data_IF_021956717295
#
_entry.id   IF_021956717295
#
_cell.length_a   1.000
_cell.length_b   1.000
_cell.length_c   1.000
_cell.angle_alpha   90.00
_cell.angle_beta   90.00
_cell.angle_gamma   90.00
#
_symmetry.space_group_name_H-M   'P 1'
#
loop_
_entity.id
_entity.type
_entity.pdbx_description
1 polymer ?
#
# COMPACT_ATOMS: atom_id res chain seq x y z
N UNK A 1 -22.99 1.22 -14.77
CA UNK A 1 -21.71 2.28 -14.82
C UNK A 1 -20.91 1.82 -14.18
N UNK A 2 -19.38 2.34 -14.56
CA UNK A 2 -18.34 1.52 -13.57
C UNK A 2 -18.31 2.48 -13.09
N UNK A 3 -18.09 2.02 -11.80
CA UNK A 3 -17.17 2.52 -10.46
C UNK A 3 -15.86 3.08 -10.66
N UNK A 4 -15.94 4.38 -11.14
CA UNK A 4 -14.45 4.86 -11.46
C UNK A 4 -13.14 4.56 -10.23
N UNK A 5 -12.77 4.01 -10.32
CA UNK A 5 -11.84 3.89 -8.99
C UNK A 5 -11.00 4.84 -8.58
N UNK A 6 -11.58 5.45 -7.74
CA UNK A 6 -10.67 6.82 -7.08
C UNK A 6 -9.05 6.63 -7.35
N UNK A 7 -8.20 6.95 -7.86
CA UNK A 7 -6.44 7.08 -7.58
C UNK A 7 -6.10 7.17 -6.43
N UNK A 8 -5.81 6.86 -5.67
CA UNK A 8 -4.97 7.62 -3.90
C UNK A 8 -4.66 9.09 -4.52
N UNK A 9 -4.55 10.35 -3.62
CA UNK A 9 -4.42 11.52 -3.81
C UNK A 9 -3.60 11.98 -2.18
N UNK A 10 -2.21 11.85 -2.89
CA UNK A 10 -1.62 12.50 -1.99
C UNK A 10 -1.23 14.14 -2.34
N UNK A 11 -1.45 14.63 -1.20
CA UNK A 11 -0.61 16.28 -1.16
C UNK A 11 0.58 15.58 -1.76
N UNK A 12 1.48 16.99 -2.09
CA UNK A 12 2.98 16.96 -2.31
C UNK A 12 3.83 16.74 -1.13
N UNK A 13 3.70 17.24 0.09
CA UNK A 13 4.06 17.33 1.25
C UNK A 13 3.66 16.01 2.10
N UNK A 14 2.39 15.63 1.86
CA UNK A 14 2.27 14.21 2.50
C UNK A 14 2.61 12.94 1.76
N UNK A 15 3.23 12.94 0.48
CA UNK A 15 3.96 12.38 0.16
C UNK A 15 5.28 11.90 1.01
N UNK A 16 6.58 12.87 0.50
CA UNK A 16 7.39 13.48 1.41
C UNK A 16 7.11 12.76 3.05
N UNK A 17 6.40 13.42 3.98
CA UNK A 17 6.29 12.81 4.98
C UNK A 17 6.06 11.74 5.02
N UNK A 18 5.10 10.50 4.36
CA UNK A 18 4.54 9.30 4.39
C UNK A 18 6.32 8.48 4.11
N UNK A 19 7.19 9.28 3.43
CA UNK A 19 8.55 8.30 2.40
C UNK A 19 9.68 8.65 4.01
N UNK A 20 9.26 9.84 4.49
CA UNK A 20 10.11 10.25 5.78
C UNK A 20 9.51 9.03 7.21
N UNK A 21 8.46 8.74 7.26
CA UNK A 21 8.50 7.84 8.07
C UNK A 21 7.96 6.26 7.83
N UNK A 22 8.30 5.75 6.58
CA UNK A 22 9.37 4.60 5.94
C UNK A 22 10.62 5.01 5.76
N UNK A 23 11.19 5.88 6.50
CA UNK A 23 12.74 5.73 6.89
C UNK A 23 13.63 6.62 5.25
N UNK A 24 13.27 7.14 4.38
CA UNK A 24 13.65 7.80 3.27
C UNK A 24 13.69 8.93 3.52
N UNK A 25 15.09 9.28 3.67
CA UNK A 25 15.00 11.08 4.27
C UNK A 25 15.22 11.39 2.88
N UNK A 26 14.50 12.45 2.13
CA UNK A 26 14.29 13.60 1.04
C UNK A 26 15.13 14.68 1.33
N UNK A 27 16.08 15.52 1.10
CA UNK A 27 16.30 16.49 1.38
C UNK A 27 15.00 17.99 1.26
N UNK A 28 14.90 18.82 2.73
CA UNK A 28 13.97 19.26 3.15
C UNK A 28 13.40 20.58 2.16
N UNK A 29 14.48 20.63 1.06
CA UNK A 29 13.99 21.27 -0.46
C UNK A 29 14.33 20.79 -1.45
N UNK A 30 13.45 19.58 -1.37
CA UNK A 30 13.50 18.66 -2.71
C UNK A 30 12.35 18.98 -3.45
N UNK A 31 12.93 19.26 -4.82
CA UNK A 31 12.43 20.30 -6.06
C UNK A 31 11.61 19.01 -7.12
N UNK A 32 11.69 17.60 -6.01
CA UNK A 32 10.72 16.48 -6.83
C UNK A 32 9.50 16.95 -7.41
N UNK A 33 9.05 16.77 -8.67
CA UNK A 33 8.05 16.83 -9.54
C UNK A 33 6.56 15.32 -8.47
N UNK A 34 5.46 16.00 -8.68
CA UNK A 34 4.72 14.81 -7.72
C UNK A 34 4.78 13.58 -8.40
N UNK A 35 4.72 13.29 -10.01
CA UNK A 35 4.87 12.09 -10.19
C UNK A 35 6.05 11.42 -10.20
N UNK A 36 7.60 11.96 -9.67
CA UNK A 36 9.12 11.18 -9.45
C UNK A 36 8.45 10.47 -7.66
N UNK A 37 8.08 12.07 -6.94
CA UNK A 37 7.69 11.44 -5.66
C UNK A 37 6.84 10.26 -5.40
N UNK A 38 5.69 10.35 -6.10
CA UNK A 38 4.68 9.04 -6.37
C UNK A 38 5.30 7.26 -7.10
N UNK A 39 6.06 7.97 -7.93
CA UNK A 39 6.99 6.86 -8.29
C UNK A 39 8.20 5.85 -7.44
N UNK A 40 8.55 6.73 -6.29
CA UNK A 40 9.46 6.88 -5.07
C UNK A 40 8.51 5.76 -3.46
N UNK A 41 7.73 6.84 -4.17
CA UNK A 41 6.41 5.89 -3.02
C UNK A 41 6.27 4.63 -3.13
N UNK A 42 5.92 4.32 -4.63
CA UNK A 42 5.56 2.70 -4.93
C UNK A 42 6.84 2.22 -4.68
N UNK A 43 8.01 2.55 -5.29
CA UNK A 43 9.23 2.01 -5.00
C UNK A 43 9.74 1.30 -3.67
N UNK A 44 9.26 2.55 -2.48
CA UNK A 44 9.68 2.14 -1.21
C UNK A 44 8.63 0.78 -0.44
N UNK A 45 7.56 0.95 -1.36
CA UNK A 45 6.19 0.09 -1.37
C UNK A 45 6.79 -0.91 -1.24
N UNK A 46 7.33 -1.68 -2.37
CA UNK A 46 7.96 -2.79 -2.98
C UNK A 46 9.24 -3.08 -2.27
N UNK A 47 10.00 -2.58 -1.94
CA UNK A 47 11.19 -2.29 -1.15
C UNK A 47 10.47 -2.83 0.53
N UNK A 48 9.22 -2.61 0.85
CA UNK A 48 9.10 -2.86 2.16
C UNK A 48 8.23 -4.42 2.17
N UNK A 49 8.08 -4.73 1.12
CA UNK A 49 7.66 -5.94 0.49
C UNK A 49 8.52 -6.95 0.31
N UNK A 50 9.92 -6.44 0.07
CA UNK A 50 10.41 -7.35 -0.44
C UNK A 50 10.59 -7.86 -1.82
N UNK A 51 9.51 -7.25 -2.84
CA UNK A 51 8.77 -7.60 -3.88
C UNK A 51 9.79 -8.42 -4.88
N UNK A 52 10.67 -7.98 -4.83
CA UNK A 52 11.76 -8.38 -6.17
C UNK A 52 12.81 -9.47 -5.43
N UNK A 53 12.87 -9.57 -4.02
CA UNK A 53 13.18 -10.54 -3.55
C UNK A 53 12.67 -12.23 -4.15
N UNK A 54 11.21 -11.91 -3.87
CA UNK A 54 10.46 -12.78 -4.17
C UNK A 54 10.09 -13.04 -5.14
N UNK A 55 9.41 -11.92 -5.89
CA UNK A 55 9.22 -12.26 -7.58
C UNK A 55 10.57 -11.59 -8.47
N UNK A 56 11.37 -11.92 -8.75
CA UNK A 56 12.30 -11.34 -10.06
C UNK A 56 11.90 -11.15 -10.97
N UNK A 57 10.51 -11.93 -11.71
CA UNK A 57 10.46 -11.12 -12.89
C UNK A 57 8.60 -10.37 -13.13
N UNK A 58 8.46 -9.79 -11.78
CA UNK A 58 7.71 -8.99 -11.50
C UNK A 58 6.23 -9.41 -11.99
N UNK A 59 6.44 -10.79 -12.63
CA UNK A 59 4.50 -11.78 -13.38
C UNK A 59 4.67 -12.09 -12.39
N UNK A 60 2.77 -11.90 -11.37
CA UNK A 60 2.62 -12.86 -10.33
C UNK A 60 1.30 -13.76 -11.23
N UNK A 61 1.71 -15.02 -11.32
CA UNK A 61 0.68 -15.87 -11.45
C UNK A 61 -0.36 -16.75 -10.28
N UNK A 62 -1.21 -16.25 -9.25
CA UNK A 62 -1.44 -16.69 -8.38
C UNK A 62 -1.32 -18.43 -8.23
N UNK A 63 -1.81 -18.73 -9.48
CA UNK A 63 -2.17 -20.67 -9.62
C UNK A 63 -0.82 -21.01 -9.77
N UNK A 64 0.90 -20.89 -10.28
CA UNK A 64 2.01 -21.19 -10.01
C UNK A 64 2.21 -21.94 -8.40
N UNK A 65 1.54 -21.26 -7.32
CA UNK A 65 1.96 -20.98 -6.22
C UNK A 65 0.67 -22.30 -4.94
N UNK A 66 1.47 -23.01 -4.74
CA UNK A 66 0.77 -23.97 -3.77
C UNK A 66 -0.21 -23.32 -2.64
N UNK A 67 -1.74 -23.78 -2.57
CA UNK A 67 -2.44 -23.11 -1.10
C UNK A 67 -1.31 -23.44 -0.16
N UNK A 68 -1.44 -22.47 0.76
CA UNK A 68 -0.91 -22.30 2.24
C UNK A 68 -1.49 -23.55 3.07
N UNK A 69 -0.46 -24.36 3.45
CA UNK A 69 -0.52 -25.29 4.21
C UNK A 69 -0.57 -25.00 5.79
N UNK A 70 -1.47 -25.34 6.28
CA UNK A 70 -1.65 -24.86 7.93
C UNK A 70 -0.66 -25.72 8.55
N UNK A 71 0.54 -25.60 7.89
CA UNK A 71 1.35 -26.11 9.75
C UNK A 71 1.84 -24.91 10.27
N UNK A 72 2.02 -24.01 9.74
CA UNK A 72 2.04 -22.57 10.18
C UNK A 72 0.76 -21.22 10.52
N UNK A 73 0.64 -20.80 11.62
CA UNK A 73 -0.32 -19.75 11.60
C UNK A 73 0.36 -18.82 10.80
N UNK A 74 -1.04 -17.98 9.51
CA UNK A 74 0.05 -17.15 8.59
C UNK A 74 -0.18 -15.49 9.70
N UNK A 75 -0.26 -15.32 10.58
CA UNK A 75 0.18 -14.17 11.20
C UNK A 75 1.06 -14.81 11.63
N UNK A 76 1.86 -15.90 12.12
CA UNK A 76 3.19 -15.88 12.56
C UNK A 76 4.25 -15.45 11.59
N UNK A 77 3.75 -16.03 10.12
CA UNK A 77 4.72 -15.66 9.12
C UNK A 77 4.89 -13.90 8.66
N UNK A 78 4.03 -13.35 8.87
CA UNK A 78 3.83 -11.99 8.47
C UNK A 78 4.30 -10.98 9.37
N UNK A 79 4.24 -11.09 11.02
CA UNK A 79 5.10 -10.63 12.00
C UNK A 79 6.24 -11.13 12.15
N UNK A 80 6.37 -12.26 11.67
CA UNK A 80 8.14 -12.82 11.72
C UNK A 80 8.98 -11.59 10.80
N UNK A 81 8.76 -10.57 10.02
CA UNK A 81 9.44 -9.73 8.86
C UNK A 81 9.02 -8.34 9.90
N UNK A 82 8.73 -8.52 11.49
CA UNK A 82 8.76 -6.87 12.46
C UNK A 82 10.26 -7.27 12.57
N UNK A 83 11.20 -5.78 12.81
CA UNK A 83 11.98 -5.95 13.25
C UNK A 83 11.59 -6.01 15.11
N UNK A 84 12.30 -6.67 15.88
CA UNK A 84 11.84 -6.68 17.41
C UNK A 84 12.08 -5.10 18.07
N UNK A 85 13.05 -4.89 17.46
CA UNK A 85 12.81 -3.31 18.18
C UNK A 85 11.61 -2.67 17.99
N UNK A 86 10.83 -2.49 16.63
CA UNK A 86 9.91 -1.77 16.17
C UNK A 86 8.85 -2.39 17.25
N UNK A 87 8.35 -3.22 17.77
CA UNK A 87 7.55 -3.88 18.83
C UNK A 87 7.69 -3.07 20.06
N UNK A 88 8.87 -2.90 20.67
CA UNK A 88 9.10 -2.33 21.89
C UNK A 88 8.84 -0.95 22.19
N UNK A 89 8.93 0.09 20.72
CA UNK A 89 7.56 1.24 20.89
C UNK A 89 6.74 1.10 21.08
N UNK A 90 5.84 0.42 21.88
CA UNK A 90 4.28 0.26 22.55
C UNK A 90 3.39 0.87 21.44
N UNK A 91 3.19 0.97 20.20
CA UNK A 91 2.19 1.38 19.37
C UNK A 91 1.18 0.32 19.82
N UNK A 92 0.47 -0.02 21.07
CA UNK A 92 -0.93 -0.52 21.59
C UNK A 92 -1.92 0.53 20.54
N UNK A 93 -2.72 -0.39 19.61
CA UNK A 93 -3.54 0.32 18.98
C UNK A 93 -4.49 1.27 19.70
N UNK A 94 -5.16 0.74 20.40
CA UNK A 94 -6.21 1.28 21.62
C UNK A 94 -6.43 1.41 22.75
N UNK A 95 -5.40 1.53 23.51
CA UNK A 95 -5.40 2.00 24.97
C UNK A 95 -4.53 3.25 25.84
N UNK A 96 -4.86 4.06 25.17
CA UNK A 96 -3.95 4.81 25.76
C UNK A 96 -4.07 6.94 24.96
N UNK A 97 -4.65 6.60 24.34
CA UNK A 97 -4.98 8.08 23.46
C UNK A 97 -5.83 9.14 23.62
N UNK A 98 -6.72 8.39 25.20
CA UNK A 98 -7.99 9.32 25.90
C UNK A 98 -7.07 9.87 27.31
N UNK A 99 -5.99 9.98 27.50
CA UNK A 99 -5.65 10.32 28.40
C UNK A 99 -4.38 11.66 27.96
N UNK A 100 -5.33 12.57 28.30
CA UNK A 100 -4.53 13.97 28.62
C UNK A 100 -3.68 14.36 29.29
N UNK A 101 -2.58 14.03 29.42
CA UNK A 101 -1.19 14.32 30.26
C UNK A 101 -0.36 14.67 28.96
N UNK A 102 0.34 15.78 29.39
CA UNK A 102 1.77 16.64 28.93
C UNK A 102 1.96 17.32 27.22
N UNK A 103 0.94 18.50 28.00
CA UNK A 103 2.10 19.72 27.05
C UNK A 103 2.18 21.31 27.99
N UNK A 104 3.04 20.98 29.01
CA UNK A 104 3.73 22.09 29.11
C UNK A 104 5.30 22.22 29.17
N UNK A 105 5.93 22.08 28.00
CA UNK A 105 7.35 22.74 27.67
C UNK A 105 7.57 23.28 25.96
N UNK A 106 8.05 24.66 26.35
CA UNK A 106 7.89 25.03 25.30
C UNK A 106 9.06 24.74 23.62
N UNK A 107 9.45 23.54 23.76
CA UNK A 107 9.91 23.03 22.75
C UNK A 107 8.99 22.34 21.08
N UNK A 108 8.74 23.15 20.43
CA UNK A 108 7.83 23.35 18.90
C UNK A 108 7.31 22.11 19.12
N UNK A 109 6.66 21.71 19.06
CA UNK A 109 5.18 20.22 19.57
C UNK A 109 5.19 19.86 17.82
N UNK A 110 5.82 19.09 17.11
CA UNK A 110 5.74 18.41 15.74
C UNK A 110 4.07 18.80 15.57
N UNK A 111 3.57 19.30 14.66
CA UNK A 111 2.23 19.76 14.21
C UNK A 111 1.23 18.27 14.08
N UNK A 112 0.62 18.21 14.89
CA UNK A 112 -0.47 17.14 15.19
C UNK A 112 -0.28 15.71 13.43
N UNK A 113 -0.71 16.82 12.79
CA UNK A 113 -0.81 16.47 11.36
C UNK A 113 0.38 15.48 11.25
N UNK A 114 2.02 16.19 11.31
CA UNK A 114 3.29 15.45 10.72
C UNK A 114 2.75 14.42 11.21
N UNK A 115 2.67 13.90 12.69
CA UNK A 115 2.73 12.43 13.70
C UNK A 115 1.91 11.66 12.62
N UNK A 116 0.52 12.13 11.96
CA UNK A 116 0.26 11.05 11.72
C UNK A 116 0.68 10.40 10.22
N UNK A 117 1.43 11.05 9.08
CA UNK A 117 2.04 10.88 8.26
C UNK A 117 2.85 9.65 8.00
N UNK A 118 3.90 9.83 9.48
CA UNK A 118 4.68 8.96 10.09
C UNK A 118 4.18 7.62 10.35
N UNK A 119 3.64 7.64 10.97
CA UNK A 119 2.45 6.23 11.80
C UNK A 119 1.95 6.06 10.56
N UNK A 120 1.09 6.78 10.07
CA UNK A 120 0.34 6.03 8.57
C UNK A 120 0.67 4.84 8.19
N UNK A 121 2.26 4.66 7.85
CA UNK A 121 2.68 3.40 6.96
C UNK A 121 3.13 2.36 7.94
N UNK A 122 2.88 2.64 8.99
CA UNK A 122 3.61 1.75 10.56
C UNK A 122 2.19 0.95 11.15
N UNK A 123 1.07 1.48 11.08
CA UNK A 123 -0.65 1.30 11.33
C UNK A 123 -1.02 0.29 9.52
N UNK A 124 -0.87 0.74 8.67
CA UNK A 124 -0.55 -0.30 7.55
C UNK A 124 -0.07 -1.14 7.89
N UNK A 125 1.20 -1.02 8.02
CA UNK A 125 1.81 -2.68 8.44
C UNK A 125 1.12 -3.67 9.68
N UNK A 126 0.57 -3.06 10.62
CA UNK A 126 -0.09 -3.59 11.54
C UNK A 126 -1.64 -4.15 11.19
N UNK A 127 -1.93 -3.60 10.52
CA UNK A 127 -3.11 -3.81 9.62
C UNK A 127 -3.28 -5.16 8.72
N UNK A 128 -2.35 -5.27 7.88
CA UNK A 128 -2.03 -5.89 7.12
C UNK A 128 -1.84 -7.40 8.12
N UNK A 129 -1.29 -7.38 9.04
CA UNK A 129 -1.07 -8.41 10.14
C UNK A 129 -2.32 -8.62 10.91
N UNK A 130 -2.64 -7.91 11.60
CA UNK A 130 -3.98 -8.41 12.09
C UNK A 130 -5.52 -9.31 11.11
N UNK A 131 -5.42 -8.71 9.62
CA UNK A 131 -6.05 -9.55 8.44
C UNK A 131 -5.43 -10.59 8.55
N UNK A 132 -3.87 -11.16 8.75
CA UNK A 132 -3.81 -12.49 8.94
C UNK A 132 -3.94 -13.45 10.11
N UNK A 133 -3.94 -12.63 11.21
CA UNK A 133 -4.71 -13.23 12.69
C UNK A 133 -5.86 -13.52 12.53
N UNK A 134 -7.09 -12.43 11.80
CA UNK A 134 -8.38 -12.71 11.68
C UNK A 134 -8.42 -13.98 10.73
N UNK A 135 -7.63 -14.35 9.37
CA UNK A 135 -7.65 -15.22 8.67
C UNK A 135 -7.47 -16.30 9.19
N UNK A 136 -6.54 -16.86 10.13
CA UNK A 136 -6.02 -17.87 11.19
C UNK A 136 -7.18 -18.25 11.84
N UNK A 137 -7.62 -17.36 12.41
CA UNK A 137 -9.11 -17.23 13.27
C UNK A 137 -10.29 -17.99 12.74
N UNK A 138 -10.71 -17.26 11.19
CA UNK A 138 -11.45 -17.20 11.05
C UNK A 138 -12.36 -18.11 9.41
N UNK A 139 -10.85 -17.70 8.61
CA UNK A 139 -11.21 -18.20 7.49
C UNK A 139 -10.54 -19.80 7.38
N UNK A 140 -9.83 -19.76 7.91
CA UNK A 140 -9.26 -21.64 8.10
C UNK A 140 -10.78 -22.32 7.81
N UNK A 141 -12.00 -22.57 8.13
CA UNK A 141 -13.52 -22.92 7.83
C UNK A 141 -13.86 -22.75 6.44
N UNK A 142 -12.53 -22.44 5.34
CA UNK A 142 -13.31 -22.51 3.78
C UNK A 142 -13.62 -21.54 3.92
N UNK A 143 -13.56 -20.47 4.83
CA UNK A 143 -14.75 -19.30 4.63
C UNK A 143 -13.91 -17.74 4.26
N UNK A 144 -14.37 -17.19 3.11
CA UNK A 144 -13.39 -15.69 2.81
C UNK A 144 -13.52 -14.69 4.02
N UNK A 145 -12.54 -13.55 4.66
CA UNK A 145 -12.71 -13.25 5.40
C UNK A 145 -12.53 -11.99 4.33
N UNK A 146 -14.05 -10.98 5.19
CA UNK A 146 -14.00 -10.03 4.49
C UNK A 146 -13.72 -8.38 5.52
N UNK A 147 -13.45 -7.66 5.05
CA UNK A 147 -13.11 -6.94 5.57
C UNK A 147 -13.33 -5.10 5.07
N UNK A 148 -13.61 -3.95 6.24
CA UNK A 148 -13.95 -2.83 5.47
C UNK A 148 -12.90 -1.66 5.87
N UNK A 149 -12.17 -1.53 5.32
CA UNK A 149 -11.75 0.18 5.51
C UNK A 149 -12.40 0.73 5.58
N UNK A 150 -12.97 1.89 6.43
CA UNK A 150 -13.53 2.67 6.62
C UNK A 150 -13.11 4.32 6.67
N UNK A 151 -12.67 5.19 5.98
CA UNK A 151 -12.19 6.59 6.33
C UNK A 151 -12.85 7.23 7.64
N UNK A 152 -12.23 7.51 8.61
CA UNK A 152 -12.75 8.30 9.65
C UNK A 152 -13.64 9.28 9.67
N UNK A 153 -13.24 10.51 8.87
CA UNK A 153 -13.61 11.93 8.51
C UNK A 153 -14.65 11.79 7.40
N UNK A 154 -14.50 11.08 6.41
CA UNK A 154 -15.11 10.57 4.87
C UNK A 154 -16.40 9.67 4.64
N UNK A 155 -17.14 9.60 4.02
CA UNK A 155 -17.67 8.31 3.77
C UNK A 155 -17.00 7.23 2.71
N UNK A 156 -15.81 7.40 2.12
CA UNK A 156 -15.16 6.71 1.57
C UNK A 156 -14.55 5.41 2.46
N UNK A 157 -14.69 4.03 1.67
CA UNK A 157 -14.12 2.85 2.04
C UNK A 157 -13.44 1.95 0.69
N UNK A 158 -12.82 1.10 1.35
CA UNK A 158 -12.17 -0.28 0.88
C UNK A 158 -12.69 -1.13 1.03
N UNK A 159 -13.57 -2.22 0.56
CA UNK A 159 -13.69 -3.37 0.89
C UNK A 159 -13.06 -4.29 0.49
N UNK A 160 -12.52 -5.22 0.99
CA UNK A 160 -11.27 -6.53 0.49
C UNK A 160 -11.88 -7.11 0.95
N UNK A 161 -11.84 -8.11 0.65
CA UNK A 161 -12.27 -10.21 0.71
C UNK A 161 -10.87 -11.14 0.30
N UNK A 162 -10.36 -11.49 1.43
CA UNK A 162 -9.12 -12.29 1.09
C UNK A 162 -9.77 -13.49 0.60
N UNK A 163 -9.50 -14.37 -0.43
CA UNK A 163 -10.02 -15.54 -1.05
C UNK A 163 -9.25 -16.52 -1.10
N UNK A 164 -7.75 -16.46 -1.02
CA UNK A 164 -6.89 -17.40 -0.70
C UNK A 164 -5.20 -16.76 -0.23
N UNK A 165 -4.83 -18.32 0.77
CA UNK A 165 -3.08 -17.74 0.61
C UNK A 165 -2.50 -18.49 0.18
N UNK A 166 -1.19 -18.30 -0.59
CA UNK A 166 -0.90 -19.10 -1.73
C UNK A 166 0.88 -19.48 -0.66
N UNK A 167 1.85 -20.31 -0.67
CA UNK A 167 2.65 -20.00 -0.49
C UNK A 167 3.65 -19.75 -1.55
N UNK A 168 4.44 -19.00 -1.24
CA UNK A 168 5.09 -18.30 -2.62
C UNK A 168 6.77 -18.62 -2.38
N UNK A 169 7.10 -18.79 -1.37
CA UNK A 169 8.45 -19.43 -1.38
C UNK A 169 8.47 -20.17 0.54
N UNK A 170 9.37 -21.07 0.78
CA UNK A 170 9.56 -21.64 2.39
C UNK A 170 8.84 -20.29 3.08
N UNK A 171 7.65 -21.38 3.56
CA UNK A 171 7.27 -19.81 4.99
C UNK A 171 6.67 -19.25 4.59
N UNK A 172 6.93 -18.10 3.30
CA UNK A 172 6.19 -17.10 3.00
C UNK A 172 4.79 -16.82 2.46
N UNK A 173 3.81 -16.40 3.25
CA UNK A 173 2.49 -16.36 2.60
C UNK A 173 2.24 -15.35 1.85
N UNK A 174 0.99 -15.36 0.62
CA UNK A 174 1.06 -14.50 0.20
C UNK A 174 -0.75 -14.41 -0.04
N UNK A 175 -1.05 -13.27 0.71
CA UNK A 175 -2.88 -12.84 0.67
C UNK A 175 -3.21 -12.67 -0.41
N UNK A 176 -3.80 -13.62 -1.49
CA UNK A 176 -4.51 -13.30 -2.62
C UNK A 176 -6.26 -12.66 -2.45
N UNK A 177 -6.25 -11.37 -2.86
CA UNK A 177 -7.23 -10.52 -2.53
C UNK A 177 -8.01 -9.83 -3.74
N UNK A 178 -9.52 -9.65 -3.13
CA UNK A 178 -10.51 -8.98 -4.13
C UNK A 178 -10.74 -7.87 -3.53
N UNK A 179 -10.67 -6.54 -4.18
CA UNK A 179 -10.98 -5.35 -3.11
C UNK A 179 -11.78 -4.24 -4.27
N UNK A 180 -12.79 -3.43 -3.59
CA UNK A 180 -13.88 -2.42 -4.49
C UNK A 180 -13.21 -0.93 -3.39
N UNK A 181 -12.95 -0.18 -4.00
CA UNK A 181 -12.54 1.26 -3.39
C UNK A 181 -14.23 1.92 -3.48
N UNK A 182 -15.21 2.30 -2.57
CA UNK A 182 -16.47 3.34 -2.51
C UNK A 182 -15.73 4.56 -2.49
N UNK A 183 -16.41 5.87 -2.66
CA UNK A 183 -16.25 7.02 -2.70
C UNK A 183 -17.61 7.67 -2.30
N UNK A 184 -18.32 8.08 -1.64
CA UNK A 184 -19.28 8.90 -1.51
C UNK A 184 -20.29 9.69 -2.37
N UNK A 185 -19.61 10.23 -3.30
CA UNK A 185 -19.84 10.96 -4.27
C UNK A 185 -20.47 10.19 -5.30
N UNK A 186 -20.11 8.77 -5.62
CA UNK A 186 -20.17 7.92 -6.28
C UNK A 186 -21.22 7.19 -5.78
N UNK A 187 -22.03 7.39 -4.70
CA UNK A 187 -23.37 6.59 -3.99
C UNK A 187 -23.76 5.77 -5.07
N UNK A 188 -23.37 4.19 -4.99
CA UNK A 188 -24.13 3.27 -6.06
C UNK A 188 -25.34 3.20 -5.76
N UNK A 189 -26.54 3.24 -6.53
CA UNK A 189 -27.92 3.15 -6.73
C UNK A 189 -28.48 1.85 -5.68
N UNK A 190 -27.20 0.57 -5.33
CA UNK A 190 -27.12 -0.04 -4.61
C UNK A 190 -26.25 -0.51 -3.40
N UNK A 191 -26.92 1.02 -2.55
CA UNK A 191 -26.40 1.82 -1.11
C UNK A 191 -26.64 0.28 -0.62
N UNK A 192 -27.55 -0.18 -0.53
CA UNK A 192 -28.03 -1.81 0.04
C UNK A 192 -27.02 -2.28 -0.08
N UNK A 193 -26.45 -2.74 -1.03
CA UNK A 193 -25.39 -3.77 -0.82
C UNK A 193 -24.03 -3.68 0.02
N UNK A 194 -24.05 -2.15 0.00
CA UNK A 194 -22.91 -1.73 1.13
C UNK A 194 -23.22 -2.25 2.33
N UNK A 195 -25.05 -1.31 2.66
CA UNK A 195 -25.14 -1.97 3.91
C UNK A 195 -25.19 -2.93 4.41
N UNK A 196 -25.70 -4.07 3.54
CA UNK A 196 -25.77 -5.50 3.75
C UNK A 196 -24.09 -6.01 3.88
N UNK A 197 -23.29 -5.27 3.42
CA UNK A 197 -21.91 -5.72 3.34
C UNK A 197 -21.38 -5.26 4.94
N UNK A 198 -22.23 -4.33 5.29
CA UNK A 198 -21.12 -3.85 7.27
C UNK A 198 -22.24 -4.27 7.95
N UNK A 199 -23.50 -5.06 7.89
CA UNK A 199 -24.11 -5.81 8.43
C UNK A 199 -24.43 -7.24 8.51
N UNK A 200 -23.46 -7.78 7.32
CA UNK A 200 -23.16 -9.28 7.21
C UNK A 200 -21.93 -9.83 8.34
N UNK A 201 -22.85 -10.73 9.41
CA UNK A 201 -21.65 -11.36 10.39
C UNK A 201 -20.64 -11.37 9.60
N UNK A 202 -19.30 -11.25 10.21
CA UNK A 202 -18.08 -11.38 9.96
C UNK A 202 -17.06 -10.81 9.47
N UNK A 203 -17.43 -9.93 8.98
CA UNK A 203 -16.57 -8.38 7.92
C UNK A 203 -15.70 -7.50 9.30
N UNK A 204 -14.77 -7.79 9.23
CA UNK A 204 -13.94 -6.86 10.34
C UNK A 204 -14.01 -5.43 9.81
N UNK A 205 -14.03 -4.47 10.28
CA UNK A 205 -14.36 -3.41 10.03
C UNK A 205 -13.47 -2.17 10.75
N UNK A 206 -12.61 -1.68 10.52
CA UNK A 206 -11.35 -0.87 10.63
C UNK A 206 -11.46 0.75 10.29
N UNK A 207 -11.32 1.65 11.49
CA UNK A 207 -11.15 2.77 10.84
C UNK A 207 -9.92 3.42 10.40
N UNK A 208 -10.06 3.81 9.87
CA UNK A 208 -8.38 4.72 9.17
C UNK A 208 -8.84 5.78 8.69
N UNK A 209 -7.82 6.73 8.73
CA UNK A 209 -7.60 7.64 8.32
C UNK A 209 -7.31 8.00 6.69
N UNK A 210 -8.12 9.30 6.11
CA UNK A 210 -8.04 9.46 4.46
C UNK A 210 -6.24 9.05 4.37
N UNK A 211 -5.45 9.40 4.54
CA UNK A 211 -4.30 9.14 4.52
C UNK A 211 -3.70 7.66 4.27
N UNK A 212 -3.93 7.17 5.41
CA UNK A 212 -3.87 5.19 5.62
C UNK A 212 -4.93 4.69 4.63
N UNK A 213 -6.24 4.83 4.19
CA UNK A 213 -6.84 4.61 3.44
C UNK A 213 -6.01 4.79 1.59
N UNK A 214 -5.83 5.89 1.54
CA UNK A 214 -5.06 6.06 0.31
C UNK A 214 -3.51 5.58 0.12
N UNK A 215 -3.00 5.28 1.31
CA UNK A 215 -2.01 4.65 1.50
C UNK A 215 -2.10 2.85 0.62
N UNK A 216 -3.02 2.52 1.58
CA UNK A 216 -3.82 0.86 1.54
C UNK A 216 -4.10 0.56 -0.41
N UNK A 217 -4.73 1.84 -0.85
CA UNK A 217 -5.17 2.33 -2.68
C UNK A 217 -4.02 1.88 -3.01
N UNK A 218 -2.89 2.79 -2.72
CA UNK A 218 -1.22 3.11 -3.81
C UNK A 218 -1.15 1.29 -3.38
N UNK A 219 -0.65 1.03 -2.36
CA UNK A 219 -0.05 -0.80 -2.37
C UNK A 219 -1.58 -1.66 -3.05
N UNK A 220 -2.16 -1.46 -3.17
CA UNK A 220 -3.57 -2.59 -3.82
C UNK A 220 -3.70 -2.04 -5.45
N UNK A 221 -3.18 -1.02 -5.83
CA UNK A 221 -3.17 -0.73 -7.33
C UNK A 221 -1.27 -0.97 -7.62
N UNK A 222 -0.68 -0.95 -7.35
CA UNK A 222 0.56 -0.97 -7.26
C UNK A 222 0.67 -2.78 -7.57
N UNK A 223 0.53 -3.61 -6.60
CA UNK A 223 -0.20 -4.87 -6.48
C UNK A 223 -0.99 -5.96 -7.62
N UNK A 224 -1.55 -5.07 -7.72
CA UNK A 224 -2.30 -5.25 -9.31
C UNK A 224 -1.63 -5.10 -10.09
N UNK A 225 -0.78 -4.64 -10.64
CA UNK A 225 0.02 -4.02 -11.89
C UNK A 225 1.12 -5.64 -12.12
N UNK A 226 1.19 -6.16 -10.33
CA UNK A 226 1.92 -7.41 -10.73
C UNK A 226 1.40 -8.87 -11.14
N UNK A 227 0.18 -8.74 -10.87
CA UNK A 227 -0.89 -9.53 -11.40
C UNK A 227 -0.76 -9.94 -12.93
N UNK A 228 -0.12 -11.07 -13.24
CA UNK A 228 -0.32 -11.89 -14.34
C UNK A 228 -1.83 -11.32 -15.13
N UNK A 229 -1.39 -10.86 -16.63
CA UNK A 229 -3.04 -10.54 -17.78
C UNK A 229 -3.71 -11.73 -17.71
N UNK A 230 -3.21 -12.87 -17.62
CA UNK A 230 -3.75 -14.59 -18.29
C UNK A 230 -4.47 -14.46 -16.88
N UNK A 231 -3.94 -14.33 -15.46
CA UNK A 231 -4.83 -14.93 -14.49
C UNK A 231 -6.31 -14.81 -14.16
N UNK A 232 -6.75 -15.90 -13.98
CA UNK A 232 -8.24 -15.83 -14.48
C UNK A 232 -8.86 -16.39 -12.62
N UNK A 233 -8.72 -15.62 -11.98
CA UNK A 233 -9.25 -16.13 -10.43
C UNK A 233 -10.78 -17.33 -10.84
N UNK A 234 -10.42 -18.36 -9.07
CA UNK A 234 -11.60 -18.91 -9.12
C UNK A 234 -12.69 -18.39 -9.36
N UNK A 235 -13.74 -17.74 -10.22
CA UNK A 235 -14.70 -17.09 -9.60
C UNK A 235 -15.98 -17.84 -9.27
N UNK A 236 -16.28 -18.97 -9.18
CA UNK A 236 -16.84 -20.36 -9.38
C UNK A 236 -17.46 -19.96 -8.07
N UNK A 237 -17.45 -20.33 -7.03
CA UNK A 237 -18.38 -19.99 -5.87
C UNK A 237 -19.50 -19.68 -6.20
N UNK A 238 -20.55 -20.85 -5.72
CA UNK A 238 -22.16 -20.33 -6.53
C UNK A 238 -23.03 -19.22 -5.08
N UNK A 239 -21.93 -18.52 -4.82
CA UNK A 239 -22.29 -17.15 -3.43
C UNK A 239 -23.34 -16.36 -4.38
N UNK A 240 -24.17 -15.87 -4.99
CA UNK A 240 -25.26 -15.00 -5.46
C UNK A 240 -24.67 -13.91 -5.55
N UNK A 241 -24.07 -13.64 -4.49
CA UNK A 241 -23.69 -11.75 -4.44
C UNK A 241 -22.50 -11.35 -5.16
N UNK A 242 -21.60 -11.78 -5.40
CA UNK A 242 -20.11 -11.87 -6.04
C UNK A 242 -20.51 -11.28 -7.58
N UNK A 243 -21.70 -12.61 -8.17
CA UNK A 243 -22.10 -12.58 -9.77
C UNK A 243 -22.24 -11.09 -10.19
N UNK A 244 -23.32 -10.37 -9.17
CA UNK A 244 -23.23 -8.72 -9.66
C UNK A 244 -22.78 -7.92 -9.22
N UNK A 245 -21.56 -8.08 -8.29
CA UNK A 245 -20.77 -6.78 -8.20
C UNK A 245 -19.36 -7.53 -8.42
N UNK A 246 -19.05 -8.71 -9.01
CA UNK A 246 -17.84 -9.04 -9.50
C UNK A 246 -17.20 -7.89 -10.84
N UNK A 247 -18.25 -6.97 -11.59
CA UNK A 247 -17.31 -6.38 -12.24
C UNK A 247 -16.82 -5.26 -11.68
N UNK A 248 -16.88 -5.26 -10.35
CA UNK A 248 -15.94 -3.89 -9.84
C UNK A 248 -15.22 -4.30 -9.00
N UNK A 249 -15.02 -5.28 -9.24
CA UNK A 249 -13.61 -5.86 -7.94
C UNK A 249 -12.37 -5.83 -8.58
N UNK A 250 -11.62 -5.39 -8.24
CA UNK A 250 -10.05 -5.36 -8.45
C UNK A 250 -9.67 -6.73 -7.67
N UNK A 251 -8.60 -7.15 -8.63
CA UNK A 251 -7.33 -8.45 -7.96
C UNK A 251 -5.96 -7.16 -7.38
N UNK A 252 -5.91 -8.13 -6.52
CA UNK A 252 -4.94 -7.80 -5.78
C UNK A 252 -4.04 -8.52 -4.76
N UNK A 253 -2.71 -8.01 -3.75
CA UNK A 253 -2.44 -9.03 -3.18
C UNK A 253 -1.69 -8.36 -1.61
N UNK A 254 -1.48 -9.28 -0.84
CA UNK A 254 -0.59 -8.20 0.33
C UNK A 254 0.63 -9.53 0.67
N UNK A 255 1.53 -8.96 0.36
CA UNK A 255 2.76 -9.63 0.80
C UNK A 255 3.16 -9.38 2.30
N UNK A 256 4.30 -10.03 3.27
CA UNK A 256 4.36 -9.86 4.95
C UNK A 256 5.19 -8.14 4.61
N UNK A 257 5.05 -7.58 5.05
CA UNK A 257 5.30 -6.18 5.09
C UNK A 257 6.49 -5.51 6.18
N UNK A 258 7.80 -4.87 5.58
CA UNK A 258 8.27 -4.05 7.18
C UNK A 258 8.80 -3.07 6.57
N UNK A 259 9.47 -2.64 7.16
CA UNK A 259 10.10 -0.93 7.30
C UNK A 259 11.09 -1.40 5.50
N UNK A 260 10.96 -0.77 5.24
CA UNK A 260 12.48 -0.66 4.09
C UNK A 260 13.86 -1.28 4.56
N UNK A 261 14.42 -1.35 4.10
CA UNK A 261 15.78 -2.74 4.27
C UNK A 261 16.64 -0.94 4.21
N UNK A 262 17.97 -1.09 5.21
CA UNK A 262 18.96 -0.07 5.40
C UNK A 262 19.43 0.30 3.87
N UNK A 263 19.95 -0.54 3.08
CA UNK A 263 20.12 -0.07 1.96
C UNK A 263 19.38 0.02 1.09
N UNK A 264 17.91 -0.24 0.79
CA UNK A 264 16.72 0.63 0.24
C UNK A 264 16.63 1.75 0.62
N UNK A 265 16.15 2.54 1.98
CA UNK A 265 15.88 3.34 2.70
C UNK A 265 17.31 4.61 2.35
N UNK A 266 18.61 3.85 2.58
CA UNK A 266 19.38 5.06 1.59
C UNK A 266 19.56 4.98 0.01
N UNK A 267 19.39 3.93 -0.63
CA UNK A 267 18.99 4.00 -2.12
C UNK A 267 17.95 4.84 -2.25
N UNK A 268 16.80 5.04 -1.92
CA UNK A 268 16.01 6.05 -2.20
C UNK A 268 16.12 6.92 -1.78
N UNK A 269 17.13 7.52 -0.57
CA UNK A 269 17.18 8.88 -0.19
C UNK A 269 17.71 9.29 -1.23
N UNK A 270 18.74 8.99 -2.05
CA UNK A 270 19.72 9.71 -2.66
C UNK A 270 18.92 9.74 -3.77
N UNK A 271 19.19 11.61 -3.66
CA UNK A 271 18.60 12.07 -5.55
C UNK A 271 19.99 11.88 -6.99
N UNK A 272 20.79 10.62 -6.45
CA UNK A 272 21.60 10.87 -7.38
C UNK A 272 21.01 9.47 -8.44
N UNK A 273 19.94 9.80 -8.38
CA UNK A 273 20.04 8.60 -10.21
C UNK A 273 18.58 10.04 -11.23
N UNK A 274 18.15 8.94 -12.43
CA UNK A 274 17.46 9.71 -13.35
C UNK A 274 16.39 10.20 -12.80
N UNK A 275 16.05 11.09 -13.15
CA UNK A 275 14.89 11.57 -12.51
C UNK A 275 13.49 11.17 -12.99
N UNK A 276 13.59 10.66 -14.33
CA UNK A 276 12.96 9.59 -14.70
C UNK A 276 12.36 8.02 -14.29
N UNK A 277 13.58 7.27 -13.90
CA UNK A 277 13.97 6.23 -13.86
C UNK A 277 14.21 5.78 -11.92
N UNK A 278 14.95 6.94 -11.71
CA UNK A 278 15.83 6.44 -10.90
C UNK A 278 17.56 5.98 -10.27
N UNK A 279 17.81 5.25 -11.62
CA UNK A 279 18.86 4.26 -12.03
C UNK A 279 19.68 5.16 -11.58
N UNK A 280 21.15 5.32 -11.77
CA UNK A 280 22.23 5.50 -11.79
C UNK A 280 22.74 6.11 -13.24
N UNK A 281 22.82 7.18 -13.03
CA UNK A 281 22.75 7.91 -14.46
C UNK A 281 24.50 8.14 -14.94
N UNK A 282 24.77 8.24 -15.96
CA UNK A 282 26.31 8.64 -16.82
C UNK A 282 25.61 10.18 -17.01
N UNK A 283 24.52 10.93 -17.58
CA UNK A 283 23.93 12.22 -17.67
C UNK A 283 23.82 12.79 -16.40
N UNK A 284 24.26 13.81 -16.68
CA UNK A 284 23.27 15.26 -16.43
C UNK A 284 22.93 15.95 -17.30
N UNK A 285 21.90 16.73 -16.59
CA UNK A 285 21.54 17.31 -17.58
C UNK A 285 22.20 18.74 -17.96
N UNK A 286 23.00 19.05 -19.55
CA UNK A 286 23.80 19.74 -19.53
C UNK A 286 23.43 21.19 -19.46
N UNK A 287 21.96 21.89 -19.29
CA UNK A 287 21.98 22.81 -19.03
C UNK A 287 21.58 23.13 -17.53
N UNK A 288 21.07 22.53 -16.74
CA UNK A 288 20.70 22.61 -15.28
C UNK A 288 21.73 21.83 -14.23
N UNK A 289 22.55 20.93 -15.10
CA UNK A 289 23.65 20.11 -13.96
C UNK A 289 22.60 19.62 -12.96
N UNK A 290 21.43 19.48 -12.63
CA UNK A 290 20.75 18.97 -11.52
C UNK A 290 19.65 17.96 -11.77
N UNK A 291 19.66 17.48 -12.52
CA UNK A 291 18.62 16.45 -13.31
C UNK A 291 19.30 15.52 -13.98
N UNK A 292 19.55 14.40 -13.03
CA UNK A 292 20.59 12.94 -13.74
C UNK A 292 19.54 12.51 -14.82
N UNK A 293 19.68 12.10 -16.03
CA UNK A 293 19.02 10.99 -16.63
C UNK A 293 19.63 9.82 -17.26
N UNK A 294 18.87 8.69 -17.00
CA UNK A 294 19.53 7.45 -18.09
C UNK A 294 19.25 7.79 -19.35
N UNK A 295 21.02 7.19 -19.97
CA UNK A 295 21.30 7.83 -21.53
C UNK A 295 20.27 6.91 -22.32
N UNK A 296 18.97 6.28 -22.44
CA UNK A 296 17.94 5.81 -23.04
C UNK A 296 17.24 6.68 -23.63
N UNK A 297 16.81 7.60 -22.76
CA UNK A 297 15.62 8.65 -22.55
C UNK A 297 16.18 10.24 -23.31
N UNK A 298 17.50 10.36 -23.01
CA UNK A 298 18.04 12.39 -23.68
C UNK A 298 17.06 11.90 -24.80
N UNK A 299 16.69 10.95 -25.49
CA UNK A 299 16.40 11.13 -27.20
C UNK A 299 14.80 11.36 -27.24
N UNK A 300 14.16 11.82 -26.03
CA UNK A 300 12.77 11.54 -26.04
C UNK A 300 12.45 12.85 -24.81
N UNK A 301 12.74 13.44 -24.80
CA UNK A 301 12.45 14.92 -24.64
C UNK A 301 12.35 15.67 -25.74
N UNK A 302 11.14 16.41 -25.39
CA UNK A 302 10.53 17.09 -26.78
C UNK A 302 11.50 18.26 -26.52
N UNK A 303 11.91 18.76 -27.72
CA UNK A 303 13.10 20.20 -27.97
C UNK A 303 11.68 21.01 -27.47
N UNK A 304 12.50 21.63 -26.49
CA UNK A 304 12.08 22.90 -25.70
C UNK A 304 12.33 24.00 -26.70
N UNK A 305 11.89 24.49 -27.72
CA UNK A 305 12.28 25.35 -28.70
C UNK A 305 12.10 26.72 -27.53
N UNK A 306 13.46 27.22 -27.34
CA UNK A 306 13.93 28.53 -27.38
C UNK A 306 13.75 29.05 -29.03
N UNK A 307 12.74 29.17 -29.67
CA UNK A 307 13.12 29.88 -30.70
C UNK A 307 12.42 31.49 -30.41
N UNK A 308 12.68 32.78 -30.02
CA UNK A 308 12.65 33.56 -30.16
C UNK A 308 12.29 34.30 -28.85
N UNK A 309 13.29 34.79 -27.94
CA UNK A 309 12.76 36.24 -27.08
C UNK A 309 14.08 37.18 -27.45
#
# INVERSE_FOLDING_TARGET
MLLTIRPPRFARDGVVRILDGMGIKLPSGTKLEPGALNQRLRKALDAAQRFYEVFPNSDVNPDEYPEWKFEKPVHLCFHMNRNPEDDSRDVSPERNIEGNELVEAGTGIPDFEDLQYEKSFKKMIYLIDDFSIHWDLKGYHGGNLDILLKDEETESAVFLRIVSIREIALGKPMMFLNFVAVDESEKPEDERTFMKMESSYGVGVYPVSTIELDLFLQLLFLNRKHISPNYRPPWESPTHLWNAASKHFNLSFFLPMAMPSDPDAVRLSKNSGCIICGENTTGVCDRCQNAQYCGKDINRMPAIGLENA
#
